data_IF_142797975816
#
_entry.id   IF_142797975816
#
_cell.length_a   1.000
_cell.length_b   1.000
_cell.length_c   1.000
_cell.angle_alpha   90.00
_cell.angle_beta   90.00
_cell.angle_gamma   90.00
#
_symmetry.space_group_name_H-M   'P 1'
#
loop_
_entity.id
_entity.type
_entity.pdbx_description
1 polymer ?
#
# COMPACT_ATOMS: atom_id res chain seq x y z
N UNK A 1 -6.87 -7.82 -0.26
CA UNK A 1 -7.74 -7.19 0.52
C UNK A 1 -7.59 -5.94 0.21
N UNK A 2 -9.37 -4.73 -0.16
CA UNK A 2 -9.28 -3.61 -0.30
C UNK A 2 -9.28 -2.47 0.51
N UNK A 3 -8.53 -1.83 0.23
CA UNK A 3 -8.54 -0.47 1.48
C UNK A 3 -9.46 0.43 1.57
N UNK A 4 -9.91 0.75 2.47
CA UNK A 4 -11.13 2.00 2.59
C UNK A 4 -10.07 2.74 4.03
N UNK A 5 -9.29 4.00 3.27
CA UNK A 5 -8.33 4.80 4.10
C UNK A 5 -9.63 5.58 4.87
N UNK A 6 -9.82 5.96 6.07
CA UNK A 6 -10.69 7.07 6.71
C UNK A 6 -9.93 8.28 6.91
N UNK A 7 -8.43 7.84 7.38
CA UNK A 7 -7.42 8.92 7.96
C UNK A 7 -5.94 8.24 7.04
N UNK A 8 -5.24 9.26 6.30
CA UNK A 8 -3.74 8.52 5.85
C UNK A 8 -3.28 9.80 6.11
N UNK A 9 -2.03 9.67 7.07
CA UNK A 9 -0.82 10.38 7.62
C UNK A 9 0.61 9.84 6.42
N UNK A 10 0.92 11.05 6.37
CA UNK A 10 2.66 10.80 5.52
C UNK A 10 3.68 11.25 6.75
N UNK A 11 4.72 10.15 6.97
CA UNK A 11 5.65 10.26 7.51
C UNK A 11 7.09 9.89 6.50
N UNK A 12 7.51 10.94 6.84
CA UNK A 12 8.80 10.88 5.81
C UNK A 12 9.82 9.98 5.88
N UNK A 13 10.26 8.93 5.25
CA UNK A 13 11.46 7.84 5.88
C UNK A 13 12.32 7.83 4.49
N UNK A 14 13.95 8.13 5.17
CA UNK A 14 15.16 7.87 3.97
C UNK A 14 15.02 7.20 2.75
N UNK A 15 15.31 7.86 1.88
CA UNK A 15 15.00 6.51 0.23
C UNK A 15 16.31 5.70 0.35
N UNK A 16 16.14 4.51 0.03
CA UNK A 16 16.70 3.33 -0.09
C UNK A 16 16.63 3.03 -1.63
N UNK A 17 17.13 3.37 -2.75
CA UNK A 17 17.21 2.66 -4.10
C UNK A 17 17.47 1.36 -4.17
N UNK A 18 18.28 0.62 -3.48
CA UNK A 18 18.33 -1.05 -3.61
C UNK A 18 17.36 -1.82 -2.68
N UNK A 19 16.56 -0.59 -1.63
CA UNK A 19 15.83 -1.78 -1.21
C UNK A 19 14.34 -1.71 -1.78
N UNK A 20 14.03 -0.53 -2.71
CA UNK A 20 12.80 -0.67 -3.48
C UNK A 20 13.27 -1.16 -4.54
N UNK A 21 14.71 -1.25 -5.12
CA UNK A 21 14.54 -2.62 -6.47
C UNK A 21 14.10 -3.64 -6.18
N UNK A 22 15.11 -4.43 -4.57
CA UNK A 22 14.78 -5.66 -4.18
C UNK A 22 13.34 -5.68 -4.17
N UNK A 23 12.35 -4.54 -3.31
CA UNK A 23 11.17 -4.46 -2.67
C UNK A 23 9.81 -4.85 -4.35
N UNK A 24 9.97 -4.22 -5.09
CA UNK A 24 9.59 -4.39 -6.44
C UNK A 24 9.15 -5.85 -6.85
N UNK A 25 10.15 -6.43 -6.82
CA UNK A 25 9.77 -7.68 -7.29
C UNK A 25 8.94 -8.68 -6.21
N UNK A 26 8.63 -8.52 -5.49
CA UNK A 26 7.49 -9.00 -4.10
C UNK A 26 6.58 -7.71 -4.20
N UNK A 27 6.35 -7.08 -4.88
CA UNK A 27 4.73 -6.24 -4.80
C UNK A 27 4.06 -7.07 -5.78
N UNK A 28 2.99 -6.71 -5.25
CA UNK A 28 1.61 -7.38 -6.54
C UNK A 28 1.43 -6.14 -7.26
N UNK A 29 1.91 -5.83 -8.36
CA UNK A 29 1.85 -4.04 -8.78
C UNK A 29 -0.01 -3.65 -8.60
N UNK A 30 -0.55 -4.52 -9.30
CA UNK A 30 -1.80 -4.27 -9.10
C UNK A 30 -2.81 -3.82 -8.22
N UNK A 31 -2.50 -4.58 -7.21
CA UNK A 31 -3.27 -4.30 -5.81
C UNK A 31 -2.38 -3.28 -4.65
N UNK A 32 -1.19 -3.07 -5.15
CA UNK A 32 -0.23 -1.59 -4.93
C UNK A 32 -1.00 -0.42 -5.56
N UNK A 33 -1.22 -0.67 -6.79
CA UNK A 33 -1.68 0.70 -7.67
C UNK A 33 -3.07 1.23 -6.76
N UNK A 34 -4.13 0.57 -6.58
CA UNK A 34 -5.58 0.10 -6.07
C UNK A 34 -5.20 0.37 -4.77
N UNK A 35 -4.09 0.22 -4.23
CA UNK A 35 -3.88 0.45 -2.51
C UNK A 35 -3.82 2.24 -2.63
N UNK A 36 -2.87 2.43 -2.97
CA UNK A 36 -2.17 3.50 -3.42
C UNK A 36 -3.56 4.89 -3.58
N UNK A 37 -4.01 4.15 -4.76
CA UNK A 37 -5.35 5.30 -5.13
C UNK A 37 -6.35 5.24 -3.81
N UNK A 38 -6.41 3.99 -3.26
CA UNK A 38 -7.10 4.34 -2.11
C UNK A 38 -7.02 4.81 -0.82
N UNK A 39 -5.58 5.19 -0.91
CA UNK A 39 -4.84 6.29 0.27
C UNK A 39 -4.79 7.99 -0.31
N UNK A 40 -5.23 7.82 -1.43
CA UNK A 40 -4.98 9.32 -2.24
C UNK A 40 -4.07 9.82 -2.46
N UNK A 41 -3.15 8.56 -3.14
CA UNK A 41 -2.25 8.70 -4.22
C UNK A 41 -2.29 7.78 -5.37
N UNK A 42 -2.14 9.05 -6.45
CA UNK A 42 -2.47 8.40 -7.73
C UNK A 42 -1.60 8.93 -8.89
N UNK A 43 -0.15 8.98 -8.39
CA UNK A 43 0.67 9.39 -9.50
C UNK A 43 1.49 7.90 -9.62
N UNK A 44 1.18 6.72 -9.39
CA UNK A 44 1.80 5.64 -10.02
C UNK A 44 1.29 5.49 -11.26
N UNK A 45 2.22 4.84 -12.09
CA UNK A 45 1.68 4.30 -13.50
C UNK A 45 1.10 3.19 -13.72
N UNK A 46 0.06 3.01 -14.45
CA UNK A 46 -0.62 1.62 -15.00
C UNK A 46 0.17 0.51 -14.71
N UNK A 47 1.11 0.64 -15.83
CA UNK A 47 2.01 -0.51 -16.26
C UNK A 47 3.72 -0.22 -15.93
N UNK A 48 4.23 -0.96 -15.16
CA UNK A 48 5.43 -0.70 -15.01
C UNK A 48 7.04 -1.97 -15.47
N UNK A 49 7.61 -0.95 -15.82
CA UNK A 49 8.90 -2.50 -16.23
C UNK A 49 9.70 -1.93 -14.95
N UNK A 50 10.56 -3.18 -15.98
CA UNK A 50 12.34 -3.01 -15.03
C UNK A 50 13.25 -1.94 -15.11
N UNK A 51 13.14 -1.61 -16.28
CA UNK A 51 13.81 -0.63 -16.71
C UNK A 51 13.63 0.85 -15.78
N UNK A 52 12.43 1.07 -15.54
CA UNK A 52 11.96 2.20 -14.60
C UNK A 52 12.26 2.57 -13.47
N UNK A 53 12.75 1.16 -13.01
CA UNK A 53 13.51 1.32 -11.53
C UNK A 53 15.15 2.06 -11.90
N UNK A 54 15.26 2.52 -13.11
CA UNK A 54 16.68 3.27 -13.32
C UNK A 54 16.61 4.68 -13.13
N UNK A 55 14.81 4.65 -12.69
CA UNK A 55 14.12 6.34 -12.76
C UNK A 55 14.34 6.55 -11.40
N UNK A 56 14.75 7.53 -11.20
CA UNK A 56 14.95 8.70 -9.89
C UNK A 56 13.50 9.36 -9.13
N UNK A 57 12.83 9.45 -10.65
CA UNK A 57 11.96 10.18 -10.42
C UNK A 57 10.61 8.88 -10.02
N UNK A 58 10.41 7.64 -10.41
CA UNK A 58 9.83 6.36 -10.23
C UNK A 58 9.92 6.34 -8.81
N UNK A 59 11.75 5.79 -8.74
CA UNK A 59 11.59 5.23 -7.48
C UNK A 59 11.29 6.19 -6.21
N UNK A 60 11.31 7.89 -6.33
CA UNK A 60 10.52 8.84 -5.76
C UNK A 60 9.46 8.32 -5.08
N UNK A 61 8.27 8.60 -6.11
CA UNK A 61 6.62 8.17 -6.13
C UNK A 61 6.56 6.92 -5.66
N UNK A 62 7.47 5.63 -6.04
CA UNK A 62 7.18 4.33 -5.36
C UNK A 62 7.22 4.14 -4.20
N UNK A 63 8.97 4.38 -3.59
CA UNK A 63 9.23 5.49 -2.33
C UNK A 63 8.31 5.85 -1.55
N UNK A 64 7.70 7.21 -1.65
CA UNK A 64 6.53 7.71 -1.07
C UNK A 64 5.10 6.92 -1.16
N UNK A 65 4.61 6.03 -2.03
CA UNK A 65 3.74 5.63 -1.70
C UNK A 65 3.62 4.30 -1.11
N UNK A 66 4.61 3.65 -0.81
CA UNK A 66 5.28 2.00 -0.48
C UNK A 66 5.22 2.82 1.33
N UNK A 67 6.08 3.57 1.48
CA UNK A 67 7.06 3.45 2.78
C UNK A 67 6.45 5.26 3.83
N UNK A 68 5.89 6.24 2.96
CA UNK A 68 5.50 7.37 3.46
C UNK A 68 4.07 7.34 3.86
N UNK A 69 3.41 7.33 2.77
CA UNK A 69 1.58 6.55 3.06
C UNK A 69 1.44 5.84 4.25
N UNK A 70 0.53 6.24 5.57
CA UNK A 70 0.31 5.33 6.07
C UNK A 70 -1.41 5.61 6.32
N UNK A 71 -1.91 4.22 6.74
CA UNK A 71 -3.34 4.26 6.77
C UNK A 71 -3.61 3.85 8.40
N UNK A 72 -3.61 5.46 8.77
CA UNK A 72 -4.08 5.67 10.53
C UNK A 72 -5.04 4.85 10.92
N UNK A 73 -6.44 5.31 10.17
CA UNK A 73 -7.48 4.83 10.54
C UNK A 73 -8.47 4.08 8.75
N UNK A 74 -8.82 3.19 9.18
CA UNK A 74 -10.09 2.53 8.07
C UNK A 74 -10.15 1.52 8.23
N UNK A 75 -10.51 0.63 7.46
CA UNK A 75 -10.57 -1.12 6.91
C UNK A 75 -9.96 -1.70 5.62
N UNK A 76 -9.47 -2.71 5.85
CA UNK A 76 -8.95 -3.57 5.05
C UNK A 76 -10.17 -4.64 4.44
N UNK A 77 -10.72 -4.72 3.65
CA UNK A 77 -11.97 -5.30 3.01
C UNK A 77 -11.47 -6.45 2.24
N UNK A 78 -12.27 -7.89 2.55
CA UNK A 78 -12.15 -8.79 2.12
C UNK A 78 -13.13 -8.61 0.53
N UNK A 79 -12.83 -8.85 -1.14
CA UNK A 79 -13.58 -8.80 -1.85
C UNK A 79 -14.08 -10.00 -1.95
N UNK A 80 -14.05 -11.02 -1.00
CA UNK A 80 -14.86 -12.56 -1.40
C UNK A 80 -16.40 -12.55 -0.45
N UNK A 81 -15.53 -12.20 0.51
CA UNK A 81 -16.47 -11.99 1.55
C UNK A 81 -17.45 -11.16 1.85
N UNK A 82 -16.73 -9.58 2.23
CA UNK A 82 -16.84 -8.34 2.64
C UNK A 82 -16.51 -8.11 3.90
N UNK A 83 -15.76 -9.28 4.52
CA UNK A 83 -15.78 -9.01 5.77
C UNK A 83 -14.57 -7.54 5.96
N UNK A 84 -14.46 -7.44 7.06
CA UNK A 84 -13.80 -6.29 7.09
C UNK A 84 -12.99 -5.90 8.58
N UNK A 85 -11.53 -5.96 8.27
CA UNK A 85 -10.49 -5.94 9.52
C UNK A 85 -10.34 -4.80 9.71
N UNK A 86 -10.79 -3.73 10.83
CA UNK A 86 -10.43 -2.65 10.93
C UNK A 86 -9.03 -2.09 11.16
N UNK A 87 -8.29 -1.01 10.78
CA UNK A 87 -7.11 -0.24 11.07
C UNK A 87 -7.39 0.59 12.11
N UNK A 88 -6.89 0.58 13.52
CA UNK A 88 -6.83 1.70 14.19
C UNK A 88 -5.45 2.07 14.87
N UNK A 89 -5.28 3.23 14.87
CA UNK A 89 -3.54 3.83 14.73
C UNK A 89 -2.59 2.93 14.01
N UNK A 90 -3.05 2.81 12.84
CA UNK A 90 -1.79 2.41 12.03
C UNK A 90 -1.94 1.07 12.12
N UNK A 91 -2.61 -0.08 13.24
CA UNK A 91 -2.18 -1.16 13.01
C UNK A 91 -3.51 -2.24 12.56
N UNK A 92 -3.48 -3.10 11.47
CA UNK A 92 -4.69 -3.73 11.30
C UNK A 92 -5.07 -4.80 12.22
N UNK A 93 -6.50 -5.08 12.58
CA UNK A 93 -7.19 -6.31 13.45
C UNK A 93 -7.04 -7.24 12.10
N UNK A 94 -6.38 -8.21 12.35
CA UNK A 94 -7.06 -9.44 11.23
C UNK A 94 -7.45 -10.67 12.05
N UNK A 95 -7.75 -10.48 13.53
CA UNK A 95 -8.57 -11.45 14.05
C UNK A 95 -9.74 -12.20 13.70
N UNK A 96 -10.06 -13.36 13.17
CA UNK A 96 -11.03 -14.20 13.08
C UNK A 96 -11.87 -14.72 14.28
N UNK A 97 -13.15 -14.55 14.03
CA UNK A 97 -13.98 -14.92 14.94
C UNK A 97 -14.09 -16.61 14.98
N UNK A 98 -14.31 -17.28 16.21
CA UNK A 98 -14.25 -18.57 16.33
C UNK A 98 -15.11 -19.60 14.83
N UNK A 99 -16.30 -18.60 14.78
CA UNK A 99 -17.57 -18.68 13.85
C UNK A 99 -16.63 -18.45 12.14
N UNK A 100 -15.94 -17.74 12.25
CA UNK A 100 -15.23 -17.72 10.90
C UNK A 100 -13.89 -18.28 10.63
N UNK A 101 -13.86 -19.36 10.91
CA UNK A 101 -12.48 -20.48 10.30
C UNK A 101 -12.90 -21.62 10.03
#
# INVERSE_FOLDING_TARGET
LRIEAEKVVEKPVEMNADFLRKMFEKVEWKAFLEASRSMGYAQLPEEVDSGMLESDEFLSRFHHALLELHLEEGALVCPETGRRFPVNKGIPNMLLHEDEV
#
